data_IF_622604764506
#
_entry.id   IF_622604764506
#
_cell.length_a   1.000
_cell.length_b   1.000
_cell.length_c   1.000
_cell.angle_alpha   90.00
_cell.angle_beta   90.00
_cell.angle_gamma   90.00
#
_symmetry.space_group_name_H-M   'P 1'
#
loop_
_entity.id
_entity.type
_entity.pdbx_description
1 polymer ?
#
# COMPACT_ATOMS: atom_id res chain seq x y z
N UNK A 1 8.49 -11.14 -7.71
CA UNK A 1 7.54 -10.61 -6.57
C UNK A 1 6.74 -11.60 -6.05
N UNK A 2 5.57 -12.17 -6.36
CA UNK A 2 4.82 -13.06 -6.10
C UNK A 2 5.94 -14.68 -5.53
N UNK A 3 6.68 -14.56 -6.31
CA UNK A 3 7.20 -16.11 -6.21
C UNK A 3 7.86 -16.33 -4.55
N UNK A 4 8.52 -14.94 -4.62
CA UNK A 4 8.51 -15.05 -2.77
C UNK A 4 7.64 -15.19 -1.69
N UNK A 5 6.29 -15.34 -2.02
CA UNK A 5 5.62 -15.59 -1.25
C UNK A 5 4.90 -16.98 -1.12
N UNK A 6 5.57 -17.47 -1.95
CA UNK A 6 4.68 -19.07 -2.96
C UNK A 6 3.39 -18.71 -4.29
N UNK A 7 3.43 -17.48 -4.13
CA UNK A 7 2.26 -17.29 -5.33
C UNK A 7 2.48 -17.18 -7.04
N UNK A 8 3.67 -18.49 -7.01
CA UNK A 8 4.61 -18.21 -8.63
C UNK A 8 3.70 -17.92 -9.92
N UNK A 9 2.75 -19.14 -9.69
CA UNK A 9 1.71 -18.76 -10.87
C UNK A 9 1.01 -17.55 -10.84
N UNK A 10 0.81 -17.22 -10.29
CA UNK A 10 -0.32 -16.08 -10.23
C UNK A 10 0.27 -14.72 -11.16
N UNK A 11 1.70 -14.35 -11.36
CA UNK A 11 2.20 -14.20 -11.84
C UNK A 11 1.71 -13.85 -13.48
N UNK A 12 1.80 -15.41 -13.94
CA UNK A 12 1.42 -15.80 -15.47
C UNK A 12 0.29 -15.31 -15.49
N UNK A 13 -1.02 -15.91 -14.42
CA UNK A 13 -2.52 -15.80 -14.53
C UNK A 13 -2.81 -14.74 -14.78
N UNK A 14 -2.28 -13.91 -13.68
CA UNK A 14 -2.62 -12.21 -13.94
C UNK A 14 -2.16 -11.28 -15.52
N UNK A 15 -1.37 -11.89 -16.06
CA UNK A 15 -0.23 -11.41 -16.98
C UNK A 15 -1.35 -12.23 -18.29
N UNK A 16 -1.59 -13.15 -18.40
CA UNK A 16 -2.33 -13.98 -19.30
C UNK A 16 -3.93 -13.31 -19.27
N UNK A 17 -4.55 -12.98 -18.46
CA UNK A 17 -5.35 -12.05 -18.15
C UNK A 17 -5.59 -10.61 -18.46
N UNK A 18 -4.77 -9.74 -18.17
CA UNK A 18 -4.59 -8.67 -18.66
C UNK A 18 -4.42 -8.26 -20.28
N UNK A 19 -3.44 -9.33 -20.60
CA UNK A 19 -3.11 -9.30 -22.85
C UNK A 19 -4.35 -9.50 -22.93
N UNK A 20 -5.37 -10.51 -22.32
CA UNK A 20 -6.65 -10.69 -23.25
C UNK A 20 -7.76 -9.90 -22.68
N UNK A 21 -7.50 -8.67 -21.89
CA UNK A 21 -8.64 -7.19 -21.57
C UNK A 21 -9.12 -7.65 -20.76
N UNK A 22 -9.30 -9.20 -20.14
CA UNK A 22 -10.23 -9.43 -18.85
C UNK A 22 -9.60 -8.68 -17.36
N UNK A 23 -9.53 -7.60 -17.33
CA UNK A 23 -9.04 -7.08 -16.14
C UNK A 23 -9.82 -7.19 -14.71
N UNK A 24 -10.90 -7.18 -14.98
CA UNK A 24 -11.75 -7.45 -13.89
C UNK A 24 -11.69 -9.07 -13.71
N UNK A 25 -11.23 -9.93 -14.49
CA UNK A 25 -10.81 -11.54 -13.86
C UNK A 25 -9.55 -11.20 -13.12
N UNK A 26 -8.78 -10.47 -13.43
CA UNK A 26 -7.42 -10.30 -13.11
C UNK A 26 -7.14 -9.51 -11.66
N UNK A 27 -8.52 -8.88 -11.35
CA UNK A 27 -8.78 -7.97 -9.98
C UNK A 27 -9.08 -9.14 -9.05
N UNK A 28 -10.28 -10.05 -9.59
CA UNK A 28 -10.72 -11.24 -9.10
C UNK A 28 -9.75 -12.31 -8.29
N UNK A 29 -8.25 -12.35 -9.02
CA UNK A 29 -7.28 -13.12 -8.44
C UNK A 29 -5.97 -12.82 -7.22
N UNK A 30 -7.11 -11.34 -7.22
CA UNK A 30 -6.06 -10.63 -6.14
C UNK A 30 -6.78 -10.90 -4.71
N UNK A 31 -6.38 -11.87 -3.91
CA UNK A 31 -6.75 -12.61 -2.84
C UNK A 31 -6.54 -11.00 -1.05
N UNK A 32 -7.54 -10.98 -0.20
CA UNK A 32 -7.05 -10.63 0.79
C UNK A 32 -5.46 -10.56 1.50
N UNK A 33 -5.21 -11.64 1.51
CA UNK A 33 -3.80 -12.08 2.10
C UNK A 33 -2.86 -11.29 1.01
N UNK A 34 -2.79 -11.61 -0.16
CA UNK A 34 -1.94 -10.61 -1.48
C UNK A 34 -1.54 -9.27 -1.21
N UNK A 35 -3.03 -8.79 -1.13
CA UNK A 35 -3.53 -7.55 -0.97
C UNK A 35 -2.62 -6.93 0.05
N UNK A 36 -3.04 -7.73 1.22
CA UNK A 36 -1.98 -6.95 2.86
C UNK A 36 -0.82 -7.16 3.33
N UNK A 37 -0.32 -8.43 1.64
CA UNK A 37 1.28 -8.42 1.91
C UNK A 37 2.14 -7.47 1.38
N UNK A 38 1.36 -6.59 0.60
CA UNK A 38 2.00 -5.24 -0.37
C UNK A 38 1.50 -4.02 -0.06
N UNK A 39 0.30 -4.04 0.82
CA UNK A 39 -0.34 -2.94 0.91
C UNK A 39 -0.85 -2.41 2.56
N UNK A 40 -0.51 -1.35 2.76
CA UNK A 40 -0.95 -0.84 4.03
C UNK A 40 -2.25 -0.39 3.66
N UNK A 41 -3.38 -1.13 4.21
CA UNK A 41 -4.60 -0.59 4.20
C UNK A 41 -5.16 0.00 5.54
N UNK A 42 -5.82 0.64 6.10
CA UNK A 42 -6.67 1.73 6.96
C UNK A 42 -7.64 2.56 6.93
N UNK A 43 -8.41 3.01 7.33
CA UNK A 43 -9.16 4.52 7.86
C UNK A 43 -7.83 5.41 7.61
N UNK A 44 -8.46 6.63 7.07
CA UNK A 44 -7.32 7.97 7.42
C UNK A 44 -6.98 7.95 9.12
N UNK A 45 -8.17 8.01 9.64
CA UNK A 45 -7.97 8.04 11.11
C UNK A 45 -6.72 7.14 11.66
N UNK A 46 -6.54 6.15 10.89
CA UNK A 46 -5.42 4.49 11.76
C UNK A 46 -4.40 4.63 11.05
N UNK A 47 -4.20 5.84 9.54
CA UNK A 47 -3.27 4.80 8.69
C UNK A 47 -1.71 5.47 9.56
N UNK A 48 -1.68 6.53 10.21
CA UNK A 48 -0.27 6.55 11.07
C UNK A 48 0.09 5.73 11.52
N UNK A 49 -0.82 4.99 12.50
CA UNK A 49 -0.61 3.26 13.49
C UNK A 49 0.08 2.65 12.40
N UNK A 50 -1.06 2.11 11.31
CA UNK A 50 -0.70 1.13 10.36
C UNK A 50 0.42 0.98 9.59
N UNK A 51 0.91 2.66 9.43
CA UNK A 51 2.35 2.41 8.75
C UNK A 51 3.18 2.19 9.61
N UNK A 52 2.99 2.81 10.76
CA UNK A 52 4.21 2.85 12.30
C UNK A 52 4.20 1.06 12.59
N UNK A 53 3.43 0.98 12.92
CA UNK A 53 3.25 -0.67 12.94
C UNK A 53 3.76 -1.59 11.80
N UNK A 54 4.13 -1.32 10.32
CA UNK A 54 4.42 -1.64 9.53
C UNK A 54 6.12 -1.42 9.54
N UNK A 55 6.33 -0.21 9.54
CA UNK A 55 7.49 -0.04 8.93
C UNK A 55 8.50 0.24 10.30
N UNK A 56 8.19 0.37 11.85
CA UNK A 56 9.18 0.61 12.76
C UNK A 56 10.22 0.12 12.97
N UNK A 57 11.30 0.36 12.93
CA UNK A 57 12.79 -0.64 13.35
C UNK A 57 13.43 -1.10 11.74
N UNK A 58 12.30 -0.85 10.23
CA UNK A 58 12.78 -1.42 9.16
C UNK A 58 13.01 -0.11 8.28
N UNK A 59 12.42 1.36 8.94
CA UNK A 59 12.37 2.01 7.38
C UNK A 59 12.31 3.56 8.15
N UNK A 60 13.69 4.55 8.16
CA UNK A 60 13.65 6.22 8.86
C UNK A 60 12.77 6.67 8.28
N UNK A 61 12.84 6.35 7.10
CA UNK A 61 11.26 7.30 6.06
C UNK A 61 10.72 6.80 4.68
N UNK A 62 9.54 7.00 4.78
CA UNK A 62 8.44 6.55 3.72
C UNK A 62 7.79 7.52 3.08
N UNK A 63 8.26 7.61 1.66
CA UNK A 63 7.54 8.54 0.55
C UNK A 63 6.42 8.14 -0.08
N UNK A 64 5.49 9.46 -0.49
CA UNK A 64 4.50 9.34 -0.95
C UNK A 64 4.62 9.32 -2.45
N UNK A 65 4.35 8.59 -2.84
CA UNK A 65 4.47 8.65 -4.86
C UNK A 65 3.20 9.34 -5.33
N UNK A 66 2.49 10.07 -4.87
CA UNK A 66 1.12 9.73 -5.53
C UNK A 66 1.28 11.66 -5.54
N UNK A 67 2.05 12.45 -5.41
CA UNK A 67 1.59 13.83 -5.26
C UNK A 67 1.24 14.61 -6.71
N UNK A 68 1.60 14.02 -7.63
CA UNK A 68 1.06 15.16 -8.89
C UNK A 68 -0.31 14.53 -9.03
N UNK A 69 -0.74 13.86 -8.94
CA UNK A 69 -2.73 13.17 -9.18
C UNK A 69 -3.62 13.75 -7.89
N UNK A 70 -3.03 13.90 -6.97
CA UNK A 70 -3.70 14.35 -5.67
C UNK A 70 -4.95 15.32 -5.41
N UNK A 71 -6.14 15.11 -5.70
CA UNK A 71 -6.88 16.52 -5.35
C UNK A 71 -6.33 16.94 -3.71
N UNK A 72 -6.77 18.72 -3.97
CA UNK A 72 -6.93 19.15 -2.71
C UNK A 72 -7.04 18.73 -1.20
N UNK A 73 -8.16 17.85 -1.38
CA UNK A 73 -8.66 17.16 -0.20
C UNK A 73 -7.70 15.86 0.09
N UNK A 74 -7.30 15.68 -0.84
CA UNK A 74 -6.56 14.13 -0.33
C UNK A 74 -4.90 15.05 -0.05
N UNK A 75 -4.61 15.42 -0.31
CA UNK A 75 -3.53 16.35 -0.33
C UNK A 75 -3.54 16.47 1.60
N UNK A 76 -5.01 17.45 2.08
CA UNK A 76 -5.22 17.91 3.17
C UNK A 76 -5.00 16.50 4.26
N UNK A 77 -5.62 15.02 4.18
CA UNK A 77 -5.70 13.67 4.60
C UNK A 77 -4.24 13.40 4.79
N UNK A 78 -3.67 13.35 3.83
CA UNK A 78 -2.12 13.08 3.71
C UNK A 78 -1.25 13.78 4.69
N UNK A 79 -1.74 15.06 4.43
CA UNK A 79 -0.99 16.43 5.70
C UNK A 79 -0.93 15.51 7.43
N UNK A 80 -2.61 15.42 7.70
CA UNK A 80 -2.74 15.38 8.83
C UNK A 80 -2.17 13.56 9.11
N UNK A 81 -2.39 12.82 8.39
CA UNK A 81 -1.24 11.69 8.53
C UNK A 81 0.19 11.54 8.96
N UNK A 82 1.11 12.78 7.95
CA UNK A 82 2.18 12.92 7.94
C UNK A 82 2.21 13.70 9.63
N UNK A 83 1.62 14.29 9.90
CA UNK A 83 1.32 15.11 11.27
C UNK A 83 1.85 14.02 12.38
N UNK A 84 0.81 13.16 12.23
CA UNK A 84 0.62 11.83 13.30
C UNK A 84 1.57 10.98 13.14
N UNK A 85 2.20 10.73 11.71
CA UNK A 85 3.65 9.97 12.03
C UNK A 85 4.89 10.70 12.78
N UNK A 86 5.10 12.13 12.22
CA UNK A 86 6.06 12.82 12.95
C UNK A 86 5.86 13.08 14.42
N UNK A 87 4.81 13.05 15.29
CA UNK A 87 4.31 12.70 16.54
C UNK A 87 4.84 11.59 17.08
N UNK A 88 4.75 10.39 16.15
CA UNK A 88 5.19 9.14 16.84
C UNK A 88 6.48 8.78 16.99
N UNK A 89 7.53 9.33 15.83
CA UNK A 89 8.83 9.38 15.64
C UNK A 89 9.71 10.37 16.34
N UNK A 90 8.72 11.23 17.50
CA UNK A 90 9.40 12.30 17.88
C UNK A 90 10.43 11.68 19.37
N UNK A 91 10.85 10.55 19.21
CA UNK A 91 11.31 10.03 21.05
C UNK A 91 12.34 9.54 20.51
N UNK A 92 14.06 9.61 19.64
CA UNK A 92 15.30 9.41 20.25
C UNK A 92 15.56 11.11 20.28
#
# INVERSE_FOLDING_TARGET
>A
MFEAHGWGALTDELHALIVAGRLEDAIGLITPDILDTYCVTARWDGLADALTARYDGLADRVALYSFVWMSREQRERWRDVVNALQRTGTRA
#
